data_IF_010299850866
#
_entry.id   IF_010299850866
#
_cell.length_a   1.000
_cell.length_b   1.000
_cell.length_c   1.000
_cell.angle_alpha   90.00
_cell.angle_beta   90.00
_cell.angle_gamma   90.00
#
_symmetry.space_group_name_H-M   'P 1'
#
loop_
_entity.id
_entity.type
_entity.pdbx_description
1 polymer ?
#
# COMPACT_ATOMS: atom_id res chain seq x y z
N UNK A 1 17.75 -10.50 -26.71
CA UNK A 1 16.86 -11.28 -26.78
C UNK A 1 16.02 -11.44 -25.45
N UNK A 2 16.84 -11.22 -24.22
CA UNK A 2 15.80 -11.30 -22.89
C UNK A 2 14.97 -10.70 -23.02
N UNK A 3 14.51 -9.62 -23.61
CA UNK A 3 13.75 -8.44 -23.03
C UNK A 3 12.26 -8.45 -24.22
N UNK A 4 12.49 -9.18 -25.19
CA UNK A 4 10.97 -9.27 -26.14
C UNK A 4 10.29 -10.49 -25.13
N UNK A 5 10.61 -11.53 -24.64
CA UNK A 5 10.02 -12.28 -23.77
C UNK A 5 9.02 -12.21 -22.81
N UNK A 6 9.82 -11.02 -21.90
CA UNK A 6 9.19 -10.64 -20.52
C UNK A 6 7.92 -9.82 -20.60
N UNK A 7 7.86 -8.92 -21.68
CA UNK A 7 6.62 -8.28 -22.55
C UNK A 7 5.74 -9.27 -22.30
N UNK A 8 5.97 -10.08 -23.62
CA UNK A 8 5.33 -11.45 -23.89
C UNK A 8 4.08 -11.76 -22.71
N UNK A 9 4.99 -12.45 -21.71
CA UNK A 9 4.92 -12.98 -20.61
C UNK A 9 3.72 -11.83 -19.59
N UNK A 10 4.07 -10.60 -19.29
CA UNK A 10 3.03 -9.83 -18.70
C UNK A 10 1.77 -9.82 -19.45
N UNK A 11 1.79 -9.56 -20.43
CA UNK A 11 0.49 -9.55 -21.52
C UNK A 11 -0.26 -11.47 -21.28
N UNK A 12 0.19 -12.24 -21.03
CA UNK A 12 -0.12 -13.53 -21.34
C UNK A 12 -0.89 -13.72 -19.96
N UNK A 13 -0.11 -13.20 -18.64
CA UNK A 13 -0.77 -13.44 -17.18
C UNK A 13 -2.03 -12.19 -16.80
N UNK A 14 -2.11 -12.02 -17.76
CA UNK A 14 -2.99 -10.42 -17.37
C UNK A 14 -4.30 -11.58 -18.45
N UNK A 15 -4.37 -12.04 -19.25
CA UNK A 15 -5.15 -12.53 -20.54
C UNK A 15 -5.41 -14.11 -20.08
N UNK A 16 -4.85 -15.14 -18.80
CA UNK A 16 -4.82 -16.13 -18.96
C UNK A 16 -5.13 -16.01 -17.22
N UNK A 17 -5.48 -15.44 -16.29
CA UNK A 17 -5.70 -15.75 -15.15
C UNK A 17 -6.00 -16.64 -14.62
N UNK A 18 -7.48 -17.26 -15.57
CA UNK A 18 -8.61 -18.45 -15.40
C UNK A 18 -7.24 -19.62 -15.61
N UNK A 19 -6.67 -19.32 -16.56
CA UNK A 19 -5.74 -20.99 -17.25
C UNK A 19 -5.19 -21.25 -15.76
N UNK A 20 -4.34 -19.70 -15.55
CA UNK A 20 -3.44 -20.24 -14.35
C UNK A 20 -3.83 -20.73 -13.08
N UNK A 21 -5.24 -20.28 -12.59
CA UNK A 21 -5.98 -20.62 -11.62
C UNK A 21 -6.04 -22.46 -11.67
N UNK A 22 -7.06 -22.43 -12.96
CA UNK A 22 -6.67 -23.68 -13.16
C UNK A 22 -5.74 -24.87 -13.03
N UNK A 23 -4.46 -24.38 -13.32
CA UNK A 23 -3.01 -24.93 -13.66
C UNK A 23 -2.78 -25.28 -12.32
N UNK A 24 -2.65 -24.45 -11.44
CA UNK A 24 -2.59 -24.31 -9.76
C UNK A 24 -3.55 -24.99 -9.05
N UNK A 25 -4.63 -25.25 -9.30
CA UNK A 25 -5.75 -25.99 -8.35
C UNK A 25 -5.38 -27.25 -8.38
N UNK A 26 -4.42 -28.11 -9.68
CA UNK A 26 -4.69 -29.41 -9.77
C UNK A 26 -3.48 -29.67 -8.86
N UNK A 27 -2.69 -28.91 -8.22
CA UNK A 27 -1.52 -28.87 -7.07
C UNK A 27 -2.14 -28.63 -5.55
N UNK A 28 -3.59 -28.33 -5.52
CA UNK A 28 -4.04 -28.22 -4.68
C UNK A 28 -4.46 -29.02 -3.57
N UNK A 29 -4.05 -29.68 -2.65
CA UNK A 29 -4.16 -30.73 -1.61
C UNK A 29 -5.09 -30.35 -0.48
N UNK A 30 -5.91 -31.01 0.09
CA UNK A 30 -6.30 -30.59 1.69
C UNK A 30 -5.57 -30.46 2.45
N UNK A 31 -5.53 -29.31 3.36
CA UNK A 31 -4.79 -29.10 4.47
C UNK A 31 -5.03 -28.64 5.65
N UNK A 32 -4.61 -28.19 6.69
CA UNK A 32 -5.51 -27.20 7.87
C UNK A 32 -5.55 -26.06 7.27
N UNK A 33 -7.13 -25.41 8.01
CA UNK A 33 -7.34 -24.09 7.53
C UNK A 33 -6.38 -23.48 7.95
N UNK A 34 -5.64 -22.39 7.79
CA UNK A 34 -4.62 -21.81 8.83
C UNK A 34 -5.34 -20.30 9.24
N UNK A 35 -6.69 -19.89 8.09
CA UNK A 35 -7.02 -18.65 8.19
C UNK A 35 -8.40 -19.19 8.55
N UNK A 36 -9.14 -18.18 9.03
CA UNK A 36 -10.75 -18.10 9.08
C UNK A 36 -11.02 -17.85 7.68
N UNK A 37 -12.43 -18.37 7.48
CA UNK A 37 -13.00 -18.41 5.83
C UNK A 37 -13.58 -16.80 5.31
N UNK A 38 -13.64 -16.05 6.65
CA UNK A 38 -13.97 -14.87 6.33
C UNK A 38 -12.80 -13.52 6.38
N UNK A 39 -11.48 -14.54 6.85
CA UNK A 39 -10.14 -14.12 6.68
C UNK A 39 -9.88 -12.93 5.48
N UNK A 40 -10.00 -11.68 5.25
CA UNK A 40 -9.61 -11.42 3.76
C UNK A 40 -7.71 -11.15 3.51
N UNK A 41 -7.46 -10.98 5.17
CA UNK A 41 -5.63 -10.92 4.93
C UNK A 41 -5.36 -11.05 7.01
N UNK A 42 -4.07 -11.57 6.99
CA UNK A 42 -3.43 -11.93 8.18
C UNK A 42 -2.80 -10.41 8.41
N UNK A 43 -3.04 -8.86 7.50
CA UNK A 43 -2.11 -7.97 7.77
C UNK A 43 -2.95 -7.26 8.69
N UNK A 44 -2.37 -6.23 9.74
CA UNK A 44 -3.14 -5.32 10.40
C UNK A 44 -3.84 -4.13 9.65
N UNK A 45 -4.81 -3.70 9.73
CA UNK A 45 -5.59 -2.78 9.50
C UNK A 45 -4.88 -1.42 8.97
N UNK A 46 -4.22 -0.96 10.46
CA UNK A 46 -3.18 -0.19 9.95
C UNK A 46 -2.21 -0.02 9.02
N UNK A 47 -1.48 -1.01 8.56
CA UNK A 47 -0.73 -1.75 7.37
C UNK A 47 -1.30 -1.58 6.27
N UNK A 48 -2.25 -2.24 6.37
CA UNK A 48 -3.29 -2.44 5.40
C UNK A 48 -3.88 -0.69 4.63
N UNK A 49 -3.87 0.20 5.34
CA UNK A 49 -4.35 1.69 5.27
C UNK A 49 -2.99 2.27 4.13
N UNK A 50 -1.71 1.63 5.29
CA UNK A 50 -0.63 2.00 4.34
C UNK A 50 -0.17 1.98 2.40
N UNK A 51 -0.97 0.56 2.67
CA UNK A 51 -0.76 0.19 1.47
C UNK A 51 -1.56 0.30 0.11
N UNK A 52 -2.66 0.82 1.13
CA UNK A 52 -3.85 1.42 -0.08
C UNK A 52 -3.28 2.58 -0.66
N UNK A 53 -3.17 3.32 0.38
CA UNK A 53 -2.28 4.95 0.13
C UNK A 53 -1.15 4.53 -0.53
N UNK A 54 -0.31 3.78 -0.43
CA UNK A 54 0.82 3.60 -1.39
C UNK A 54 0.61 3.37 -2.84
N UNK A 55 -0.77 2.20 -3.02
CA UNK A 55 -1.50 2.07 -4.25
C UNK A 55 -1.76 2.99 -5.21
N UNK A 56 -2.65 3.91 -4.37
CA UNK A 56 -3.20 5.20 -5.00
C UNK A 56 -1.98 5.69 -5.46
N UNK A 57 -0.80 6.55 -4.60
CA UNK A 57 0.41 6.85 -5.17
C UNK A 57 1.00 6.19 -6.25
N UNK A 58 1.51 5.27 -6.49
CA UNK A 58 1.75 4.51 -7.86
C UNK A 58 1.00 4.30 -9.19
N UNK A 59 -0.53 4.93 -8.46
CA UNK A 59 -1.58 4.52 -9.58
C UNK A 59 -1.46 6.30 -10.26
N UNK A 60 -1.42 7.06 -9.45
CA UNK A 60 -1.61 8.45 -9.84
C UNK A 60 -0.56 9.35 -10.59
N UNK A 61 0.93 8.90 -9.80
CA UNK A 61 1.89 9.22 -9.93
C UNK A 61 2.95 8.77 -11.03
N UNK A 62 3.50 9.49 -11.88
CA UNK A 62 4.46 8.91 -13.25
C UNK A 62 5.81 8.63 -12.70
N UNK A 63 6.57 8.03 -13.42
CA UNK A 63 7.95 7.86 -13.47
C UNK A 63 8.78 7.18 -11.79
N UNK A 64 9.88 6.90 -11.62
CA UNK A 64 10.45 6.23 -10.21
C UNK A 64 10.07 7.38 -8.79
N UNK A 65 9.20 8.13 -8.94
CA UNK A 65 8.60 8.57 -7.77
C UNK A 65 8.09 8.01 -6.57
N UNK A 66 7.20 7.00 -7.46
CA UNK A 66 6.03 6.13 -6.26
C UNK A 66 7.14 5.00 -5.96
N UNK A 67 8.19 5.08 -6.45
CA UNK A 67 9.02 3.65 -5.83
C UNK A 67 9.94 4.10 -4.62
N UNK A 68 9.83 5.53 -4.59
CA UNK A 68 10.84 6.07 -3.91
C UNK A 68 9.70 6.71 -2.86
N UNK A 69 8.74 6.85 -2.24
CA UNK A 69 8.06 6.88 -1.35
C UNK A 69 7.40 5.55 -0.34
N UNK A 70 7.60 6.21 0.77
CA UNK A 70 7.18 5.11 2.23
C UNK A 70 6.06 5.86 3.01
N UNK A 71 4.85 4.78 3.22
CA UNK A 71 3.54 5.35 3.52
C UNK A 71 4.07 4.65 5.30
N UNK A 72 3.69 5.76 6.00
CA UNK A 72 3.46 5.47 7.66
C UNK A 72 2.53 5.80 8.56
N UNK A 73 1.36 4.70 8.76
CA UNK A 73 0.32 5.60 9.60
C UNK A 73 0.94 5.48 11.33
N UNK A 74 0.57 6.39 11.23
CA UNK A 74 1.20 7.18 12.85
C UNK A 74 0.13 7.28 14.17
N UNK A 75 -1.09 7.36 13.37
CA UNK A 75 -2.14 7.25 14.54
C UNK A 75 -3.65 6.72 14.14
N UNK A 76 -4.35 5.47 14.74
CA UNK A 76 -5.10 5.14 13.92
C UNK A 76 -6.24 4.63 15.13
N UNK A 77 -7.24 5.62 15.04
CA UNK A 77 -8.08 6.02 16.52
C UNK A 77 -9.46 5.77 16.27
N UNK A 78 -10.36 5.17 16.68
CA UNK A 78 -12.02 4.99 16.60
C UNK A 78 -12.34 6.17 17.36
N UNK A 79 -13.34 6.81 16.99
CA UNK A 79 -14.09 7.59 17.44
C UNK A 79 -15.13 7.06 18.55
N UNK A 80 -15.38 6.89 19.70
CA UNK A 80 -16.28 6.17 20.89
C UNK A 80 -17.55 7.20 20.85
N UNK A 81 -18.46 5.98 20.46
CA UNK A 81 -19.69 6.20 20.23
C UNK A 81 -20.42 6.83 18.62
N UNK A 82 -19.11 7.11 18.01
CA UNK A 82 -19.43 7.27 16.32
C UNK A 82 -18.40 6.14 15.22
N UNK A 83 -19.14 6.06 13.84
CA UNK A 83 -18.93 5.17 13.17
C UNK A 83 -17.85 6.32 12.40
N UNK A 84 -16.50 6.47 13.09
CA UNK A 84 -15.42 7.49 12.73
C UNK A 84 -13.91 6.85 13.09
N UNK A 85 -13.48 6.82 12.16
CA UNK A 85 -11.82 6.45 12.55
C UNK A 85 -11.17 7.81 12.07
N UNK A 86 -10.31 8.07 13.22
CA UNK A 86 -9.44 9.00 12.75
C UNK A 86 -7.59 8.44 12.37
N UNK A 87 -7.17 8.85 11.55
CA UNK A 87 -6.06 7.94 10.83
C UNK A 87 -4.99 9.23 10.46
N UNK A 88 -4.11 8.94 10.88
CA UNK A 88 -3.04 10.15 10.28
C UNK A 88 -1.57 9.45 10.25
N UNK A 89 -1.64 10.06 8.82
CA UNK A 89 -0.37 9.45 7.74
C UNK A 89 0.59 10.37 7.58
N UNK A 90 2.08 10.17 7.26
CA UNK A 90 3.31 10.51 6.76
C UNK A 90 3.45 9.53 5.71
N UNK A 91 3.72 10.28 4.61
CA UNK A 91 4.25 9.53 2.91
C UNK A 91 5.62 10.68 2.95
N UNK A 92 6.59 9.73 3.68
CA UNK A 92 8.40 10.31 3.75
C UNK A 92 8.75 9.97 1.99
N UNK A 93 9.38 11.25 1.50
CA UNK A 93 10.00 10.88 0.13
C UNK A 93 11.28 11.34 0.59
N UNK A 94 12.49 10.76 -0.24
CA UNK A 94 14.00 11.04 -0.07
C UNK A 94 14.65 12.45 -0.60
N UNK A 95 13.68 13.35 -1.17
CA UNK A 95 14.37 14.17 -2.12
C UNK A 95 13.18 15.40 -1.88
N UNK A 96 13.57 16.75 -1.71
CA UNK A 96 12.21 18.19 -1.27
C UNK A 96 11.69 18.22 -3.26
N UNK A 97 12.57 17.72 -3.87
CA UNK A 97 11.86 17.58 -5.26
C UNK A 97 10.61 16.95 -5.58
N UNK A 98 10.63 15.15 -4.53
CA UNK A 98 9.79 14.49 -4.73
C UNK A 98 8.73 14.71 -3.95
N UNK A 99 8.62 15.20 -2.59
CA UNK A 99 7.86 15.87 -1.95
C UNK A 99 6.90 16.83 -2.79
N UNK A 100 7.47 18.01 -3.46
CA UNK A 100 6.82 18.94 -4.32
C UNK A 100 6.22 17.89 -5.50
N UNK A 101 6.20 17.14 -5.96
CA UNK A 101 5.64 16.27 -7.00
C UNK A 101 4.40 15.43 -6.44
N UNK A 102 4.76 15.19 -5.35
CA UNK A 102 3.36 14.47 -4.46
C UNK A 102 2.18 15.08 -4.24
N UNK A 103 2.73 16.51 -3.66
CA UNK A 103 1.75 17.98 -3.00
C UNK A 103 1.18 18.23 -4.30
N UNK A 104 2.05 17.83 -5.48
CA UNK A 104 1.24 18.80 -6.60
C UNK A 104 0.93 19.92 -6.93
N UNK A 105 0.28 20.80 -7.58
CA UNK A 105 0.23 21.96 -8.13
C UNK A 105 -1.02 22.46 -6.97
N UNK A 106 -0.83 23.40 -5.87
CA UNK A 106 -1.80 23.93 -4.93
C UNK A 106 -2.46 22.29 -4.45
N UNK A 107 -1.68 21.36 -3.92
CA UNK A 107 -1.86 20.11 -2.96
C UNK A 107 -3.12 19.13 -3.74
N UNK A 108 -3.46 18.96 -5.20
CA UNK A 108 -4.09 18.80 -6.11
C UNK A 108 -3.74 17.39 -5.82
N UNK A 109 -2.23 16.37 -6.48
CA UNK A 109 -1.85 15.48 -6.49
C UNK A 109 -2.27 14.52 -5.32
N UNK A 110 -2.02 15.56 -4.33
CA UNK A 110 -1.90 14.69 -2.34
C UNK A 110 -3.53 14.97 -2.32
N UNK A 111 -4.12 15.75 -2.15
CA UNK A 111 -5.64 15.54 -2.22
C UNK A 111 -5.88 14.26 -2.87
N UNK A 112 -5.84 13.78 -4.72
CA UNK A 112 -6.23 12.97 -5.10
C UNK A 112 -6.09 11.69 -4.13
N UNK A 113 -4.91 11.54 -3.98
CA UNK A 113 -4.34 9.91 -3.51
C UNK A 113 -5.16 9.99 -2.42
N UNK A 114 -5.29 11.25 -1.42
CA UNK A 114 -6.34 10.76 0.09
C UNK A 114 -7.48 10.73 -0.50
N UNK A 115 -7.65 11.20 -1.53
CA UNK A 115 -9.48 10.98 -1.47
C UNK A 115 -9.77 9.60 -1.96
N UNK A 116 -9.14 9.15 -3.09
CA UNK A 116 -9.38 7.64 -3.12
C UNK A 116 -9.24 6.85 -2.44
N UNK A 117 -7.81 6.60 -1.59
CA UNK A 117 -7.67 5.69 -0.63
C UNK A 117 -8.59 6.19 0.56
N UNK A 118 -8.88 7.03 0.87
CA UNK A 118 -10.28 7.23 1.96
C UNK A 118 -11.55 6.26 1.52
N UNK A 119 -11.71 6.62 0.31
CA UNK A 119 -13.13 5.46 -0.33
C UNK A 119 -12.47 3.81 -0.14
N UNK A 120 -11.37 3.57 -0.53
CA UNK A 120 -11.30 2.63 -0.42
C UNK A 120 -11.02 2.10 0.85
N UNK A 121 -10.68 2.38 1.83
CA UNK A 121 -10.87 2.31 3.40
C UNK A 121 -12.02 2.81 3.64
N UNK A 122 -12.48 3.46 3.61
CA UNK A 122 -13.79 3.35 4.20
C UNK A 122 -14.94 2.07 3.82
N UNK A 123 -14.51 1.63 2.35
CA UNK A 123 -15.09 0.08 1.75
C UNK A 123 -14.52 -1.30 2.29
N UNK A 124 -13.45 -1.07 2.83
CA UNK A 124 -13.04 -2.26 3.49
C UNK A 124 -13.28 -1.95 5.18
N UNK A 125 -12.98 -1.40 5.71
CA UNK A 125 -13.08 -0.50 7.24
C UNK A 125 -14.31 -1.13 7.88
N UNK A 126 -15.24 -0.88 6.41
CA UNK A 126 -17.32 -0.56 7.21
C UNK A 126 -17.13 0.40 7.47
N UNK A 127 -16.53 1.41 8.02
CA UNK A 127 -16.85 2.77 8.56
C UNK A 127 -16.78 3.95 8.13
N UNK A 128 -16.68 4.97 8.67
CA UNK A 128 -16.28 6.42 7.94
C UNK A 128 -14.81 6.75 8.44
N UNK A 129 -13.84 7.67 7.80
CA UNK A 129 -12.33 7.28 7.78
C UNK A 129 -12.28 9.14 7.58
N UNK A 130 -11.48 9.84 8.48
CA UNK A 130 -10.98 11.00 8.61
C UNK A 130 -9.42 11.05 8.63
N UNK A 131 -9.20 10.32 7.18
CA UNK A 131 -7.67 10.19 6.51
C UNK A 131 -7.14 11.84 6.75
N UNK A 132 -5.85 12.19 7.31
CA UNK A 132 -5.04 13.10 7.25
C UNK A 132 -3.60 12.75 6.63
N UNK A 133 -2.91 13.28 5.50
CA UNK A 133 -1.85 12.82 4.82
C UNK A 133 -1.15 13.87 4.96
N UNK A 134 0.33 14.30 5.51
CA UNK A 134 1.73 14.82 5.36
C UNK A 134 2.30 14.30 4.33
N UNK A 135 3.30 15.03 4.06
CA UNK A 135 4.66 14.65 3.26
C UNK A 135 5.95 14.86 3.91
N UNK A 136 6.45 14.40 3.91
CA UNK A 136 7.72 14.84 4.82
C UNK A 136 9.34 14.37 3.90
N UNK A 137 10.35 14.90 3.97
CA UNK A 137 11.36 14.40 3.41
C UNK A 137 12.27 14.31 4.47
N UNK A 138 12.54 12.64 3.66
CA UNK A 138 13.94 12.05 4.84
C UNK A 138 15.11 11.44 3.93
N UNK A 139 15.92 12.35 3.91
CA UNK A 139 17.53 11.58 3.16
C UNK A 139 17.62 10.17 3.70
N UNK A 140 18.17 9.75 2.21
CA UNK A 140 18.51 8.20 2.65
C UNK A 140 17.93 7.41 3.56
N UNK A 141 16.34 6.93 3.19
CA UNK A 141 15.73 6.25 4.20
C UNK A 141 16.26 5.01 3.52
N UNK A 142 16.16 4.69 2.39
CA UNK A 142 16.43 3.52 2.10
C UNK A 142 17.35 3.03 2.36
N UNK A 143 18.64 3.64 2.74
CA UNK A 143 20.10 2.92 3.07
C UNK A 143 20.30 2.55 4.44
N UNK A 144 19.04 3.62 5.05
CA UNK A 144 18.98 3.21 6.48
C UNK A 144 17.97 1.88 7.42
N UNK A 145 18.81 1.18 7.78
CA UNK A 145 18.07 0.17 8.15
C UNK A 145 17.35 0.05 9.28
N UNK A 146 17.46 1.37 10.41
CA UNK A 146 16.44 1.35 11.29
C UNK A 146 15.14 2.37 10.76
N UNK A 147 15.51 2.85 9.64
CA UNK A 147 14.39 4.12 9.34
C UNK A 147 13.30 2.42 8.09
N UNK A 148 14.21 1.96 7.75
CA UNK A 148 13.57 0.64 6.77
C UNK A 148 12.65 -0.04 7.50
N UNK A 149 13.04 -0.22 9.26
CA UNK A 149 12.15 -1.35 10.41
C UNK A 149 11.13 -0.56 10.96
N UNK A 150 11.42 1.13 10.50
CA UNK A 150 10.41 1.88 11.61
C UNK A 150 9.09 2.05 10.43
N UNK A 151 9.18 1.94 8.68
CA UNK A 151 8.25 2.35 8.00
C UNK A 151 7.94 0.52 7.54
N UNK A 152 7.98 -0.64 8.28
CA UNK A 152 7.58 -1.35 8.00
C UNK A 152 8.26 -2.37 6.65
N UNK A 153 9.25 -2.18 6.37
CA UNK A 153 9.86 -3.01 4.88
C UNK A 153 11.00 -4.05 5.51
N UNK A 154 10.80 -4.39 6.64
CA UNK A 154 11.87 -5.34 7.50
C UNK A 154 10.99 -6.26 8.13
N UNK A 155 10.37 -7.60 7.19
CA UNK A 155 10.00 -8.57 8.31
C UNK A 155 10.62 -8.66 9.53
N UNK A 156 10.54 -8.90 10.85
CA UNK A 156 10.94 -9.05 11.74
C UNK A 156 11.28 -11.24 11.81
N UNK A 157 12.40 -11.20 11.62
CA UNK A 157 13.08 -12.67 11.42
C UNK A 157 12.10 -13.66 12.50
N UNK A 158 11.27 -13.44 13.46
CA UNK A 158 11.14 -13.90 14.37
C UNK A 158 9.63 -14.12 14.89
N UNK A 159 9.11 -13.57 13.48
CA UNK A 159 7.40 -13.83 12.93
C UNK A 159 7.24 -15.31 11.88
N UNK A 160 7.55 -16.04 12.55
CA UNK A 160 7.67 -17.66 11.68
C UNK A 160 7.09 -18.40 12.74
#
# INVERSE_FOLDING_TARGET
EMSASLVGSEMCIRDSCEELFDALSQYAVEGPHYFDDDAYTDMPEKELVAEVIREKALLYMRDEIPHGIAVVVERFKERPGTDLVDIDVNIYCERESHKGMVIGKGGAMLKKIASSARADCEEFLGCRVNLQCWVKVKADWRDNEFLLNNFGFKQNPNNR
#
